data_IF_324366617906
#
_entry.id   IF_324366617906
#
_cell.length_a   1.000
_cell.length_b   1.000
_cell.length_c   1.000
_cell.angle_alpha   90.00
_cell.angle_beta   90.00
_cell.angle_gamma   90.00
#
_symmetry.space_group_name_H-M   'P 1'
#
loop_
_entity.id
_entity.type
_entity.pdbx_description
1 polymer ?
#
# COMPACT_ATOMS: atom_id res chain seq x y z
N UNK A 1 -34.24 41.85 -22.93
CA UNK A 1 -34.73 40.46 -22.12
C UNK A 1 -34.99 39.25 -22.90
N UNK A 2 -34.17 38.49 -23.64
CA UNK A 2 -34.32 37.65 -23.88
C UNK A 2 -34.17 36.02 -23.43
N UNK A 3 -34.66 35.67 -23.86
CA UNK A 3 -35.02 34.25 -22.28
C UNK A 3 -34.31 33.05 -23.24
N UNK A 4 -33.78 32.35 -22.47
CA UNK A 4 -33.00 31.40 -22.90
C UNK A 4 -33.97 29.74 -22.85
N UNK A 5 -33.77 29.14 -23.17
CA UNK A 5 -34.63 27.89 -23.70
C UNK A 5 -33.78 26.43 -23.38
N UNK A 6 -34.32 26.16 -22.15
CA UNK A 6 -33.65 24.65 -21.66
C UNK A 6 -34.42 24.08 -22.31
N UNK A 7 -33.23 23.25 -22.83
CA UNK A 7 -33.70 21.89 -23.35
C UNK A 7 -33.38 20.40 -22.15
N UNK A 8 -34.51 19.93 -22.07
CA UNK A 8 -34.15 19.44 -20.95
C UNK A 8 -34.77 17.51 -21.85
N UNK A 9 -33.17 16.83 -21.79
CA UNK A 9 -32.91 15.76 -22.58
C UNK A 9 -32.95 14.54 -21.06
N UNK A 10 -33.63 13.64 -21.64
CA UNK A 10 -34.12 12.46 -20.70
C UNK A 10 -33.11 11.68 -21.50
N UNK A 11 -32.53 10.57 -20.39
CA UNK A 11 -31.56 9.83 -20.81
C UNK A 11 -32.51 8.10 -20.29
N UNK A 12 -32.94 7.62 -20.92
CA UNK A 12 -33.50 5.91 -20.66
C UNK A 12 -32.30 5.13 -20.37
N UNK A 13 -32.37 4.57 -18.83
CA UNK A 13 -31.83 3.76 -18.77
C UNK A 13 -32.03 2.22 -18.98
N UNK A 14 -31.50 1.72 -19.86
CA UNK A 14 -31.85 0.09 -20.13
C UNK A 14 -31.08 -0.83 -18.81
N UNK A 15 -31.43 -1.66 -18.24
CA UNK A 15 -31.33 -2.35 -17.57
C UNK A 15 -31.04 -3.71 -18.11
N UNK A 16 -29.47 -4.88 -18.51
CA UNK A 16 -29.85 -5.93 -18.78
C UNK A 16 -29.41 -6.70 -17.79
N UNK A 17 -30.14 -7.24 -17.21
CA UNK A 17 -30.14 -8.59 -15.72
C UNK A 17 -29.14 -9.60 -16.30
N UNK A 18 -28.13 -9.96 -16.16
CA UNK A 18 -27.48 -11.17 -16.53
C UNK A 18 -27.59 -12.45 -15.27
N UNK A 19 -28.04 -13.83 -15.48
CA UNK A 19 -28.02 -14.61 -14.71
C UNK A 19 -26.53 -15.19 -14.27
N UNK A 20 -26.65 -15.44 -13.28
CA UNK A 20 -25.18 -16.23 -12.63
C UNK A 20 -25.57 -17.78 -12.36
N UNK A 21 -25.23 -18.47 -13.14
CA UNK A 21 -25.44 -19.78 -13.02
C UNK A 21 -24.14 -20.93 -11.50
N UNK A 22 -24.96 -21.24 -10.80
CA UNK A 22 -24.03 -21.42 -9.71
C UNK A 22 -23.43 -23.24 -10.05
N UNK A 23 -22.42 -22.98 -9.27
CA UNK A 23 -21.66 -24.00 -9.66
C UNK A 23 -20.97 -24.92 -7.97
N UNK A 24 -21.96 -25.83 -7.38
CA UNK A 24 -21.41 -26.29 -6.34
C UNK A 24 -19.76 -26.67 -6.67
N UNK A 25 -18.64 -26.57 -5.63
CA UNK A 25 -17.76 -27.65 -5.59
C UNK A 25 -17.55 -28.45 -4.09
N UNK A 26 -17.22 -29.85 -4.23
CA UNK A 26 -17.58 -30.20 -3.16
C UNK A 26 -16.00 -30.64 -2.43
N UNK A 27 -15.86 -30.17 -1.45
CA UNK A 27 -14.40 -30.59 -0.79
C UNK A 27 -14.10 -31.69 -0.54
N UNK A 28 -13.38 -32.54 -0.88
CA UNK A 28 -12.94 -33.53 -0.34
C UNK A 28 -11.88 -33.45 0.47
N UNK A 29 -11.94 -33.86 2.07
CA UNK A 29 -10.98 -33.11 3.45
C UNK A 29 -9.73 -34.13 3.56
N UNK A 30 -7.91 -33.71 3.80
CA UNK A 30 -7.36 -34.26 4.18
C UNK A 30 -7.17 -35.33 4.75
N UNK A 31 -6.09 -36.03 4.53
CA UNK A 31 -5.53 -37.23 4.89
C UNK A 31 -3.98 -36.70 6.05
N UNK A 32 -4.08 -36.75 6.89
CA UNK A 32 -2.93 -36.36 7.63
C UNK A 32 -2.45 -37.69 7.74
N UNK A 33 -1.03 -37.76 7.45
CA UNK A 33 0.49 -38.63 8.44
C UNK A 33 1.52 -38.12 7.79
N UNK A 34 2.43 -37.75 8.73
CA UNK A 34 3.60 -38.10 8.87
C UNK A 34 4.36 -37.62 10.03
N UNK A 35 4.68 -38.62 10.94
CA UNK A 35 5.17 -38.21 12.47
C UNK A 35 6.48 -37.95 12.24
N UNK A 36 7.33 -36.50 12.42
CA UNK A 36 8.65 -36.61 11.94
C UNK A 36 9.57 -37.37 13.62
N UNK A 37 10.67 -38.39 13.07
CA UNK A 37 11.93 -38.98 14.30
C UNK A 37 12.38 -37.78 14.54
N UNK A 38 12.59 -37.39 15.70
CA UNK A 38 13.81 -36.78 16.38
C UNK A 38 15.13 -37.60 16.41
N UNK A 39 16.17 -37.21 16.32
CA UNK A 39 17.68 -36.80 16.60
C UNK A 39 18.01 -35.84 16.35
N UNK A 40 19.35 -35.02 17.33
CA UNK A 40 19.77 -33.95 17.74
C UNK A 40 20.79 -33.97 17.02
N UNK A 41 21.28 -32.11 16.92
CA UNK A 41 22.79 -31.51 16.93
C UNK A 41 23.20 -31.14 15.70
N UNK A 42 22.88 -29.46 15.63
CA UNK A 42 23.88 -28.19 15.05
C UNK A 42 23.70 -27.19 15.78
N UNK A 43 24.61 -26.70 16.00
CA UNK A 43 24.77 -25.52 16.82
C UNK A 43 24.56 -24.59 16.09
N UNK A 44 23.00 -24.06 16.75
CA UNK A 44 22.93 -22.39 15.88
C UNK A 44 23.37 -21.40 17.11
N UNK A 45 23.95 -21.09 16.59
CA UNK A 45 23.67 -19.13 17.17
C UNK A 45 22.36 -18.45 17.38
N UNK A 46 21.79 -18.46 18.79
CA UNK A 46 20.87 -17.46 19.15
C UNK A 46 21.14 -16.05 18.62
N UNK A 47 20.60 -15.79 16.82
CA UNK A 47 20.33 -15.06 16.65
C UNK A 47 18.82 -14.74 17.08
N UNK A 48 18.45 -13.98 17.32
CA UNK A 48 17.24 -13.82 18.08
C UNK A 48 15.77 -13.50 16.79
N UNK A 49 15.35 -14.72 16.58
CA UNK A 49 13.91 -14.58 15.57
C UNK A 49 13.29 -13.71 16.49
N UNK A 50 13.22 -12.39 16.00
CA UNK A 50 12.01 -10.99 16.41
C UNK A 50 11.11 -11.83 15.04
N UNK A 51 10.20 -12.52 15.48
CA UNK A 51 9.22 -12.69 14.80
C UNK A 51 8.35 -11.44 14.68
N UNK A 52 8.62 -10.30 14.11
CA UNK A 52 7.62 -9.31 13.79
C UNK A 52 6.19 -9.82 13.14
N UNK A 53 5.09 -10.44 13.53
CA UNK A 53 4.16 -10.12 13.38
C UNK A 53 3.53 -9.42 11.85
N UNK A 54 4.27 -9.31 10.71
CA UNK A 54 4.07 -8.23 10.10
C UNK A 54 2.62 -8.14 9.42
N UNK A 55 1.92 -7.72 10.35
CA UNK A 55 0.80 -7.07 9.83
C UNK A 55 1.48 -5.49 9.08
N UNK A 56 1.54 -5.56 7.74
CA UNK A 56 1.88 -4.30 7.21
C UNK A 56 1.18 -3.22 6.74
N UNK A 57 -0.10 -3.59 7.50
CA UNK A 57 -0.92 -2.59 7.56
C UNK A 57 -0.70 -1.29 8.61
N UNK A 58 -1.27 0.21 7.80
CA UNK A 58 -0.71 1.13 9.02
C UNK A 58 -1.62 1.52 9.81
N UNK A 59 -1.77 1.20 11.21
CA UNK A 59 -2.24 0.70 12.36
C UNK A 59 -2.17 2.81 12.31
N UNK A 60 -3.18 3.00 11.76
CA UNK A 60 -3.74 4.67 12.21
C UNK A 60 -4.43 4.85 13.33
N UNK A 61 -4.78 4.15 14.54
CA UNK A 61 -5.56 4.33 15.59
C UNK A 61 -7.38 4.51 15.23
N UNK A 62 -7.51 5.09 16.47
CA UNK A 62 -9.68 5.29 16.31
C UNK A 62 -9.76 6.04 14.78
N UNK A 63 -10.89 5.54 14.19
CA UNK A 63 -11.69 6.78 13.96
C UNK A 63 -11.62 8.02 13.97
N UNK A 64 -11.37 8.69 14.71
CA UNK A 64 -11.62 9.96 15.34
C UNK A 64 -11.78 11.53 14.03
N UNK A 65 -11.91 12.49 15.01
CA UNK A 65 -11.32 13.46 14.14
C UNK A 65 -10.39 13.82 13.25
N UNK A 66 -8.89 13.00 13.99
CA UNK A 66 -7.23 13.51 13.23
C UNK A 66 -7.49 11.95 12.16
N UNK A 67 -8.24 11.23 12.24
CA UNK A 67 -7.93 10.10 11.75
C UNK A 67 -7.80 10.51 9.53
N UNK A 68 -8.24 11.35 9.30
CA UNK A 68 -7.63 11.99 7.76
C UNK A 68 -6.58 12.58 7.74
N UNK A 69 -5.95 13.15 8.93
CA UNK A 69 -4.67 13.55 8.98
C UNK A 69 -3.35 12.84 9.09
N UNK A 70 -3.78 11.59 10.14
CA UNK A 70 -2.78 10.24 10.27
C UNK A 70 -2.98 9.57 8.89
N UNK A 71 -4.03 9.27 7.98
CA UNK A 71 -3.45 8.84 7.22
C UNK A 71 -3.03 9.39 5.52
N UNK A 72 -3.20 10.95 5.66
CA UNK A 72 -2.27 11.60 4.87
C UNK A 72 -0.68 11.81 5.28
N UNK A 73 -1.00 11.61 6.27
CA UNK A 73 0.44 11.77 7.12
C UNK A 73 1.31 10.41 6.63
N UNK A 74 0.54 9.30 7.36
CA UNK A 74 1.24 7.50 6.66
C UNK A 74 1.39 8.01 4.77
N UNK A 75 0.26 7.84 4.87
CA UNK A 75 -0.02 7.26 2.94
C UNK A 75 1.43 8.33 2.53
N UNK A 76 1.14 9.80 2.48
CA UNK A 76 2.00 10.61 1.64
C UNK A 76 4.27 9.98 1.92
N UNK A 77 4.64 9.46 2.61
CA UNK A 77 5.68 8.67 2.66
C UNK A 77 5.69 7.32 2.23
N UNK A 78 4.28 6.87 2.70
CA UNK A 78 3.95 5.33 1.71
C UNK A 78 4.40 5.45 0.13
N UNK A 79 3.76 6.29 -0.40
CA UNK A 79 3.70 6.89 -1.90
C UNK A 79 5.20 7.08 -2.25
N UNK A 80 5.77 7.92 -1.59
CA UNK A 80 7.08 8.29 -2.02
C UNK A 80 7.99 6.86 -1.97
N UNK A 81 7.52 6.07 -1.19
CA UNK A 81 8.71 5.11 -1.48
C UNK A 81 8.29 4.02 -2.73
N UNK A 82 7.24 3.73 -3.02
CA UNK A 82 6.88 3.23 -4.00
C UNK A 82 7.29 4.16 -5.40
N UNK A 83 7.29 5.70 -5.31
CA UNK A 83 7.89 6.25 -6.59
C UNK A 83 9.44 6.04 -6.44
N UNK A 84 10.24 6.00 -5.75
CA UNK A 84 11.32 5.35 -5.28
C UNK A 84 11.83 4.36 -6.23
N UNK A 85 10.95 3.01 -5.87
CA UNK A 85 11.56 1.64 -6.25
C UNK A 85 10.48 1.68 -7.71
N UNK A 86 9.62 2.32 -8.22
CA UNK A 86 8.56 2.68 -9.26
C UNK A 86 10.10 3.17 -10.69
N UNK A 87 10.72 4.26 -9.91
CA UNK A 87 12.02 5.04 -11.24
C UNK A 87 12.83 4.01 -11.18
N UNK A 88 13.54 3.36 -10.30
CA UNK A 88 13.81 2.14 -10.43
C UNK A 88 13.57 1.01 -11.46
N UNK A 89 12.65 0.87 -11.14
CA UNK A 89 12.31 -0.18 -12.46
C UNK A 89 12.01 0.14 -13.92
N UNK A 90 11.73 1.39 -14.09
CA UNK A 90 11.97 2.16 -14.97
C UNK A 90 12.96 2.11 -15.46
N UNK A 91 14.05 2.22 -15.03
CA UNK A 91 15.88 2.54 -15.41
C UNK A 91 16.34 0.82 -16.00
N UNK A 92 15.89 0.09 -15.11
CA UNK A 92 16.92 -0.95 -14.92
C UNK A 92 16.09 -2.18 -15.24
N UNK A 93 14.92 -2.14 -15.36
CA UNK A 93 13.93 -3.46 -16.09
C UNK A 93 14.34 -3.65 -17.65
N UNK A 94 13.98 -5.08 -18.06
CA UNK A 94 14.09 -5.06 -19.42
C UNK A 94 13.05 -5.35 -20.21
N UNK A 95 11.91 -5.53 -19.16
CA UNK A 95 10.35 -5.99 -19.78
C UNK A 95 9.51 -4.61 -20.09
N UNK A 96 9.48 -4.84 -20.87
CA UNK A 96 8.35 -3.53 -21.52
C UNK A 96 7.02 -3.35 -20.75
N UNK A 97 6.24 -4.38 -19.85
CA UNK A 97 5.30 -4.41 -18.99
C UNK A 97 5.66 -4.06 -17.57
N UNK A 98 6.54 -4.14 -17.09
CA UNK A 98 7.15 -3.44 -16.00
C UNK A 98 7.60 -2.15 -15.91
N UNK A 99 8.31 -1.66 -16.84
CA UNK A 99 8.59 -0.11 -17.67
C UNK A 99 6.89 0.40 -17.30
N UNK A 100 5.91 -0.01 -17.98
CA UNK A 100 4.99 0.67 -18.17
C UNK A 100 4.13 0.48 -17.12
N UNK A 101 3.99 -0.64 -16.20
CA UNK A 101 3.45 -0.89 -14.50
C UNK A 101 4.28 0.45 -13.88
N UNK A 102 5.87 0.42 -13.65
CA UNK A 102 6.29 1.61 -13.83
C UNK A 102 5.88 3.08 -13.07
N UNK A 103 5.78 3.33 -15.00
CA UNK A 103 5.09 5.05 -15.38
C UNK A 103 3.99 5.12 -14.88
N UNK A 104 2.94 3.96 -14.87
CA UNK A 104 1.36 4.04 -14.05
C UNK A 104 1.55 4.45 -12.55
N UNK A 105 2.45 3.49 -11.87
CA UNK A 105 2.64 4.09 -10.33
C UNK A 105 3.32 5.55 -10.42
N UNK A 106 4.25 5.81 -11.16
CA UNK A 106 4.76 6.93 -11.01
C UNK A 106 3.74 7.97 -11.18
N UNK A 107 2.80 7.97 -12.34
CA UNK A 107 1.94 8.75 -12.44
C UNK A 107 0.73 8.88 -11.52
N UNK A 108 0.25 8.18 -10.72
CA UNK A 108 -1.00 8.06 -9.92
C UNK A 108 -1.02 8.71 -8.74
N UNK A 109 0.53 7.81 -8.40
CA UNK A 109 0.98 8.31 -7.38
C UNK A 109 1.32 9.62 -6.76
N UNK A 110 2.01 10.35 -7.42
CA UNK A 110 2.41 11.69 -7.79
C UNK A 110 1.24 12.94 -7.70
N UNK A 111 0.09 12.21 -7.86
CA UNK A 111 -0.86 12.91 -8.53
C UNK A 111 -1.72 12.50 -6.82
N UNK A 112 -1.37 11.81 -6.29
CA UNK A 112 -2.19 11.39 -5.19
C UNK A 112 -1.27 12.35 -3.78
N UNK A 113 -0.22 12.20 -4.00
CA UNK A 113 0.73 12.83 -2.88
C UNK A 113 0.25 14.41 -3.43
N UNK A 114 0.17 14.55 -4.38
CA UNK A 114 0.02 16.39 -4.86
C UNK A 114 -1.52 16.59 -4.20
N UNK A 115 -2.55 16.10 -4.03
CA UNK A 115 -3.61 16.20 -3.61
C UNK A 115 -3.33 15.99 -1.90
N UNK A 116 -3.20 14.87 -1.42
CA UNK A 116 -3.02 14.86 0.34
C UNK A 116 -2.08 16.32 0.93
N UNK A 117 -1.23 16.45 0.25
CA UNK A 117 -0.73 17.55 0.54
C UNK A 117 -1.44 18.88 0.39
N UNK A 118 -2.00 18.85 -0.64
CA UNK A 118 -3.07 20.26 -0.75
C UNK A 118 -4.49 19.96 0.71
N UNK A 119 -4.92 18.64 0.64
CA UNK A 119 -5.84 18.66 1.88
C UNK A 119 -5.36 18.97 2.59
N UNK A 120 -3.68 18.14 2.94
CA UNK A 120 -3.14 18.35 4.50
C UNK A 120 -3.20 20.12 4.82
N UNK A 121 -2.91 20.98 4.26
CA UNK A 121 -2.18 22.34 4.10
C UNK A 121 -4.45 23.19 4.32
N UNK A 122 -5.13 22.44 3.64
CA UNK A 122 -6.66 23.47 3.75
C UNK A 122 -7.23 22.88 5.02
N UNK A 123 -6.70 21.61 5.26
CA UNK A 123 -7.76 21.00 6.24
C UNK A 123 -7.39 21.23 7.54
N UNK A 124 -6.02 21.15 8.26
CA UNK A 124 -5.19 20.80 8.89
C UNK A 124 -4.38 22.19 9.22
N UNK A 125 -4.29 23.33 9.03
CA UNK A 125 -3.33 24.20 8.98
C UNK A 125 -2.33 24.40 10.41
N UNK A 126 -3.35 23.63 11.50
CA UNK A 126 -2.28 24.00 12.32
C UNK A 126 -1.51 22.85 12.92
N UNK A 127 -1.39 21.82 11.93
CA UNK A 127 -0.75 20.60 12.49
C UNK A 127 0.69 20.61 12.15
N UNK A 128 1.49 21.48 11.78
CA UNK A 128 2.67 21.53 11.45
C UNK A 128 3.15 21.10 9.92
N UNK A 129 4.66 21.50 9.81
CA UNK A 129 4.65 20.47 8.74
C UNK A 129 5.54 19.04 8.80
N UNK A 130 5.75 18.43 10.40
CA UNK A 130 6.19 17.25 9.95
C UNK A 130 4.70 16.45 10.14
N UNK A 131 5.02 14.84 9.35
CA UNK A 131 3.67 13.80 9.65
C UNK A 131 3.73 13.52 11.34
N UNK A 132 2.47 13.19 11.32
CA UNK A 132 1.86 12.69 12.59
C UNK A 132 1.30 11.28 12.55
N UNK A 133 1.96 10.87 13.76
CA UNK A 133 1.38 9.17 13.98
C UNK A 133 0.63 8.86 15.18
N UNK A 134 -0.20 8.38 15.16
CA UNK A 134 -1.20 7.65 16.93
C UNK A 134 -0.57 6.67 17.44
N UNK A 135 0.23 7.19 18.88
CA UNK A 135 0.90 5.94 18.92
C UNK A 135 0.08 5.52 20.50
N UNK A 136 0.00 4.63 20.01
CA UNK A 136 -1.36 3.48 20.63
C UNK A 136 -1.48 3.56 22.39
N UNK A 137 0.32 3.07 22.41
CA UNK A 137 0.87 2.91 24.24
C UNK A 137 0.63 4.01 24.88
N UNK A 138 0.60 5.48 24.16
CA UNK A 138 0.47 6.45 24.64
C UNK A 138 -0.79 7.37 25.03
N UNK A 139 -1.82 6.60 24.09
CA UNK A 139 -2.95 7.24 23.49
C UNK A 139 -3.12 8.40 22.77
N UNK A 140 -1.99 9.17 22.54
CA UNK A 140 -2.03 10.32 21.44
C UNK A 140 -1.38 10.20 20.27
N UNK A 141 -1.56 11.33 19.71
CA UNK A 141 -0.36 11.59 18.42
C UNK A 141 0.26 12.44 18.88
N UNK A 142 1.97 12.21 18.21
CA UNK A 142 2.97 12.44 18.24
C UNK A 142 3.88 12.59 16.88
N UNK A 143 4.46 13.70 16.40
CA UNK A 143 5.49 13.40 15.04
C UNK A 143 6.35 12.63 14.92
N UNK A 144 6.03 12.09 14.03
CA UNK A 144 6.94 10.94 13.40
C UNK A 144 8.06 11.20 13.06
N UNK A 145 9.25 10.08 14.34
CA UNK A 145 10.51 9.85 13.51
C UNK A 145 10.84 10.45 12.36
N UNK A 146 11.99 10.40 11.87
CA UNK A 146 12.93 9.86 10.83
C UNK A 146 12.96 8.54 10.77
N UNK A 147 12.84 7.81 11.53
CA UNK A 147 13.01 6.50 10.50
C UNK A 147 11.86 5.60 11.19
N UNK A 148 10.50 6.53 11.67
CA UNK A 148 9.21 6.40 11.33
C UNK A 148 8.79 6.33 9.90
N UNK A 149 9.07 7.30 9.68
CA UNK A 149 8.89 8.11 8.05
C UNK A 149 9.73 7.02 6.85
N UNK A 150 10.38 6.54 7.30
CA UNK A 150 11.43 5.93 6.81
C UNK A 150 10.78 4.57 6.73
N UNK A 151 10.59 3.96 7.59
CA UNK A 151 10.09 2.67 7.73
C UNK A 151 8.18 3.28 7.20
N UNK A 152 7.32 3.83 7.00
CA UNK A 152 6.46 4.36 6.41
C UNK A 152 6.84 4.29 4.64
N UNK A 153 7.89 4.36 3.99
CA UNK A 153 8.23 4.54 3.03
C UNK A 153 8.24 3.31 2.46
N UNK A 154 7.87 2.04 3.10
CA UNK A 154 8.33 0.41 2.55
C UNK A 154 8.89 0.62 1.72
N UNK A 155 10.02 1.21 0.80
CA UNK A 155 10.85 1.13 0.50
C UNK A 155 12.43 0.35 0.54
N UNK A 156 12.33 -0.80 -0.57
CA UNK A 156 13.35 -1.64 -0.36
C UNK A 156 14.54 -1.81 -1.42
N UNK A 157 16.08 -1.97 -1.09
CA UNK A 157 16.94 -2.05 -1.88
C UNK A 157 16.81 -3.33 -3.04
N UNK A 158 16.37 -2.70 -4.48
CA UNK A 158 16.23 -3.62 -5.58
C UNK A 158 17.52 -4.14 -6.25
N UNK A 159 18.59 -3.72 -5.36
CA UNK A 159 19.64 -4.41 -6.11
C UNK A 159 20.08 -3.38 -7.64
N UNK A 160 21.20 -4.70 -8.07
CA UNK A 160 21.45 -4.34 -9.57
C UNK A 160 20.64 -4.83 -10.62
N UNK A 161 20.53 -4.40 -11.37
CA UNK A 161 19.79 -4.74 -13.09
C UNK A 161 20.00 -5.55 -13.33
N UNK A 162 19.94 -7.02 -13.15
CA UNK A 162 20.47 -8.73 -13.45
C UNK A 162 18.96 -9.05 -13.71
N UNK A 163 19.14 -10.24 -13.65
CA UNK A 163 17.74 -11.25 -14.22
C UNK A 163 16.77 -11.33 -13.24
N UNK A 164 17.42 -11.31 -11.77
CA UNK A 164 16.77 -11.17 -10.96
C UNK A 164 15.88 -9.68 -10.43
N UNK A 165 16.13 -8.63 -11.85
CA UNK A 165 15.70 -7.50 -10.73
C UNK A 165 14.15 -7.17 -10.48
N UNK A 166 13.52 -7.86 -11.83
CA UNK A 166 12.01 -7.43 -11.80
C UNK A 166 11.14 -8.54 -10.92
N UNK A 167 12.05 -9.69 -10.57
CA UNK A 167 11.27 -10.60 -9.11
C UNK A 167 11.56 -9.80 -8.30
N UNK A 168 12.48 -8.87 -7.29
CA UNK A 168 12.98 -8.28 -6.31
C UNK A 168 11.38 -7.17 -6.43
N UNK A 169 11.88 -6.17 -7.69
CA UNK A 169 10.74 -5.47 -7.82
C UNK A 169 9.15 -5.49 -7.54
N UNK A 170 8.84 -6.89 -8.12
CA UNK A 170 7.40 -7.88 -8.19
C UNK A 170 7.18 -7.98 -6.57
N UNK A 171 8.54 -8.51 -5.77
CA UNK A 171 8.19 -8.85 -4.31
C UNK A 171 8.21 -8.12 -3.24
N UNK A 172 8.81 -6.72 -3.61
CA UNK A 172 9.15 -5.56 -3.20
C UNK A 172 7.49 -4.70 -2.97
N UNK A 173 6.94 -4.66 -4.34
CA UNK A 173 5.47 -3.80 -4.72
C UNK A 173 4.81 -4.08 -4.06
N UNK A 174 4.35 -5.24 -4.32
CA UNK A 174 3.33 -6.54 -3.78
C UNK A 174 2.93 -6.32 -2.32
N UNK A 175 3.28 -6.47 -1.73
CA UNK A 175 3.21 -6.22 -0.27
C UNK A 175 3.29 -4.70 0.13
N UNK A 176 3.84 -3.62 -0.43
CA UNK A 176 3.76 -1.82 -0.37
C UNK A 176 2.52 -1.88 -0.84
N UNK A 177 2.38 -2.73 -1.81
CA UNK A 177 0.64 -1.92 -2.15
C UNK A 177 -0.84 -3.33 -1.33
N UNK A 178 -0.59 -4.16 -0.92
CA UNK A 178 -1.20 -4.75 0.10
C UNK A 178 -1.17 -3.74 1.60
N UNK A 179 0.02 -3.04 1.70
CA UNK A 179 -0.24 -2.15 3.46
C UNK A 179 -1.00 -0.89 2.68
N UNK A 180 -0.88 -0.58 1.80
CA UNK A 180 -2.09 0.72 1.16
C UNK A 180 -3.50 0.30 1.69
N UNK A 181 -3.78 -0.94 0.97
CA UNK A 181 -5.05 -1.11 0.65
C UNK A 181 -5.74 -1.62 2.05
N UNK A 182 -5.16 -2.07 3.09
CA UNK A 182 -5.45 -2.73 4.48
C UNK A 182 -5.52 -2.03 5.25
#
# INVERSE_FOLDING_TARGET
MQLLSLRNGFLALSFAAIASGGGLLTACSNAASQNPTQTPNATATNASDRHMNHSMGMDLGPADADFDLRFIDAMTPHHQGALEMAKEAQQKSKRPEIKKLADNIIKSQNQEITQMKQWRQAWYPSAGNKPMAYHSQMGHMMEMSPEQIQAMMMSQDLGAADAEFDLRFINAMIPHHEGAVK
#
